data_IF_061068845054
#
_entry.id   IF_061068845054
#
_cell.length_a   1.000
_cell.length_b   1.000
_cell.length_c   1.000
_cell.angle_alpha   90.00
_cell.angle_beta   90.00
_cell.angle_gamma   90.00
#
_symmetry.space_group_name_H-M   'P 1'
#
loop_
_entity.id
_entity.type
_entity.pdbx_description
1 polymer ?
#
# COMPACT_ATOMS: atom_id res chain seq x y z
N UNK A 1 -4.55 18.93 -20.57
CA UNK A 1 -5.55 17.45 -20.38
C UNK A 1 -4.82 16.76 -18.89
N UNK A 2 -5.88 16.92 -17.97
CA UNK A 2 -5.42 15.98 -17.01
C UNK A 2 -4.89 14.50 -17.39
N UNK A 3 -4.02 13.82 -17.36
CA UNK A 3 -3.79 12.57 -17.55
C UNK A 3 -4.56 11.43 -16.66
N UNK A 4 -5.00 9.98 -17.25
CA UNK A 4 -5.72 9.33 -16.72
C UNK A 4 -5.09 8.37 -16.43
N UNK A 5 -4.64 7.58 -15.39
CA UNK A 5 -4.21 6.60 -15.48
C UNK A 5 -5.09 5.44 -14.77
N UNK A 6 -4.89 4.18 -14.81
CA UNK A 6 -5.71 3.14 -14.23
C UNK A 6 -4.38 2.80 -13.16
N UNK A 7 -5.45 2.63 -12.24
CA UNK A 7 -4.41 2.94 -10.50
C UNK A 7 -4.68 1.08 -10.14
N UNK A 8 -5.67 0.58 -10.55
CA UNK A 8 -6.05 -1.08 -10.28
C UNK A 8 -7.21 -1.22 -11.00
N UNK A 9 -7.31 -2.68 -11.49
CA UNK A 9 -7.77 -3.80 -12.09
C UNK A 9 -8.27 -5.13 -11.40
N UNK A 10 -9.97 -5.06 -11.05
CA UNK A 10 -10.46 -6.29 -10.29
C UNK A 10 -10.96 -7.34 -11.00
N UNK A 11 -10.86 -8.33 -11.11
CA UNK A 11 -12.06 -9.77 -12.04
C UNK A 11 -12.32 -9.94 -10.76
N UNK A 12 -13.69 -9.61 -10.30
CA UNK A 12 -14.62 -10.11 -9.07
C UNK A 12 -15.07 -11.48 -9.34
N UNK A 13 -14.65 -12.38 -8.39
CA UNK A 13 -15.66 -13.12 -8.13
C UNK A 13 -16.86 -12.96 -7.46
N UNK A 14 -18.08 -13.91 -7.31
CA UNK A 14 -19.57 -13.40 -6.93
C UNK A 14 -18.98 -13.40 -5.30
N UNK A 15 -17.87 -14.02 -4.58
CA UNK A 15 -17.49 -13.80 -2.84
C UNK A 15 -16.91 -12.94 -2.88
N UNK A 16 -16.55 -11.77 -3.88
CA UNK A 16 -15.88 -10.65 -3.66
C UNK A 16 -17.25 -9.67 -3.48
N UNK A 17 -17.79 -9.83 -4.74
CA UNK A 17 -19.01 -9.04 -4.74
C UNK A 17 -19.87 -8.15 -3.29
N UNK A 18 -19.45 -9.04 -2.38
CA UNK A 18 -19.78 -8.16 -0.68
C UNK A 18 -18.49 -7.44 -0.14
N UNK A 19 -17.20 -7.97 -1.23
CA UNK A 19 -16.24 -6.95 -0.33
C UNK A 19 -16.74 -5.15 -0.18
N UNK A 20 -15.80 -4.48 0.12
CA UNK A 20 -15.56 -3.39 0.28
C UNK A 20 -14.21 -2.41 -0.57
N UNK A 21 -14.28 -1.39 -1.31
CA UNK A 21 -13.63 -1.11 -1.73
C UNK A 21 -12.57 0.01 -1.41
N UNK A 22 -11.59 -0.08 -1.19
CA UNK A 22 -10.72 0.79 0.25
C UNK A 22 -9.85 1.29 -1.02
N UNK A 23 -9.93 2.54 -0.87
CA UNK A 23 -9.32 3.77 -1.67
C UNK A 23 -8.44 4.89 -1.15
N UNK A 24 -6.92 5.30 -1.52
CA UNK A 24 -5.94 6.15 -0.97
C UNK A 24 -5.44 7.04 -1.69
N UNK A 25 -5.49 8.29 -1.38
CA UNK A 25 -4.95 9.58 -2.51
C UNK A 25 -3.62 9.85 -1.96
N UNK A 26 -2.99 10.29 -2.70
CA UNK A 26 -0.99 10.90 -2.51
C UNK A 26 -1.44 11.78 -1.60
N UNK A 27 -2.49 12.70 -1.15
CA UNK A 27 -2.38 13.06 -0.15
C UNK A 27 -3.26 12.41 1.61
N UNK A 28 -2.89 10.98 1.36
CA UNK A 28 -3.39 10.40 2.35
C UNK A 28 -4.85 10.39 2.94
N UNK A 29 -5.84 10.74 1.74
CA UNK A 29 -7.54 10.17 2.58
C UNK A 29 -7.64 8.87 2.03
N UNK A 30 -8.14 8.57 3.06
CA UNK A 30 -8.63 7.13 2.86
C UNK A 30 -10.14 7.04 2.46
N UNK A 31 -10.79 6.48 1.79
CA UNK A 31 -11.84 6.11 1.62
C UNK A 31 -12.59 4.41 1.63
N UNK A 32 -13.91 4.33 2.68
CA UNK A 32 -14.32 2.93 2.40
C UNK A 32 -15.62 2.85 1.29
N UNK A 33 -15.53 2.13 0.29
CA UNK A 33 -17.08 2.23 -0.45
C UNK A 33 -17.45 0.99 -0.81
N UNK A 34 -18.77 0.76 -0.69
CA UNK A 34 -19.13 -0.16 -0.77
C UNK A 34 -19.25 -1.19 -2.17
N UNK A 35 -18.82 -2.03 -2.68
CA UNK A 35 -18.96 -2.52 -4.14
C UNK A 35 -20.25 -2.60 -4.68
N UNK A 36 -21.32 -2.91 -3.87
CA UNK A 36 -22.91 -3.07 -3.77
C UNK A 36 -23.26 -1.23 -4.68
N UNK A 37 -22.47 -0.30 -4.26
CA UNK A 37 -22.32 1.16 -4.86
C UNK A 37 -22.42 0.64 -6.32
N UNK A 38 -21.94 -0.31 -6.85
CA UNK A 38 -21.07 -0.36 -8.15
C UNK A 38 -21.75 -1.08 -9.00
N UNK A 39 -22.85 -1.74 -8.56
CA UNK A 39 -23.60 -2.88 -9.41
C UNK A 39 -23.95 -2.59 -11.14
N UNK A 40 -24.18 -1.25 -10.56
CA UNK A 40 -24.87 -0.80 -12.03
C UNK A 40 -24.01 0.26 -12.51
N UNK A 41 -22.72 -0.28 -12.99
CA UNK A 41 -21.82 0.56 -14.18
C UNK A 41 -22.14 0.83 -15.57
N UNK A 42 -22.33 1.75 -15.79
CA UNK A 42 -22.75 1.71 -17.71
C UNK A 42 -20.95 2.34 -18.42
N UNK A 43 -21.22 2.01 -19.48
CA UNK A 43 -19.78 2.64 -20.53
C UNK A 43 -19.70 4.15 -19.99
N UNK A 44 -20.04 4.64 -18.99
CA UNK A 44 -19.62 6.23 -18.90
C UNK A 44 -18.75 6.27 -17.83
N UNK A 45 -18.35 4.88 -17.02
CA UNK A 45 -17.59 5.65 -15.92
C UNK A 45 -18.36 5.60 -14.53
N UNK A 46 -17.83 5.88 -13.19
CA UNK A 46 -18.74 6.28 -12.21
C UNK A 46 -17.60 6.70 -11.14
N UNK A 47 -17.77 8.24 -10.70
CA UNK A 47 -17.51 8.74 -9.93
C UNK A 47 -16.97 7.25 -8.45
N UNK A 48 -16.29 7.38 -8.22
CA UNK A 48 -16.31 6.46 -7.11
C UNK A 48 -15.04 7.31 -5.52
N UNK A 49 -14.82 8.18 -6.12
CA UNK A 49 -14.52 9.40 -4.97
C UNK A 49 -13.88 11.23 -5.48
N UNK A 50 -14.45 12.10 -4.65
CA UNK A 50 -14.17 12.95 -5.02
C UNK A 50 -12.70 13.71 -4.75
N UNK A 51 -11.99 14.03 -5.62
CA UNK A 51 -10.64 14.60 -5.34
C UNK A 51 -10.36 15.98 -5.13
N UNK A 52 -9.66 16.55 -5.00
CA UNK A 52 -9.14 18.21 -4.37
C UNK A 52 -8.18 18.23 -5.99
N UNK A 53 -7.74 19.35 -6.31
CA UNK A 53 -7.08 20.14 -7.33
C UNK A 53 -5.87 19.51 -7.49
N UNK A 54 -5.31 19.20 -6.31
CA UNK A 54 -3.84 18.67 -5.63
C UNK A 54 -3.57 17.23 -4.93
N UNK A 55 -4.72 16.45 -5.74
CA UNK A 55 -4.86 15.37 -5.46
C UNK A 55 -5.30 14.58 -5.99
N UNK A 56 -4.94 13.02 -6.15
CA UNK A 56 -4.60 12.12 -6.86
C UNK A 56 -4.97 10.47 -6.05
N UNK A 57 -5.64 9.66 -6.52
CA UNK A 57 -5.86 8.36 -6.18
C UNK A 57 -4.47 7.44 -6.49
N UNK A 58 -4.52 7.34 -5.74
CA UNK A 58 -3.12 6.28 -6.10
C UNK A 58 -2.77 4.35 -5.48
N UNK A 59 -4.11 4.16 -4.97
CA UNK A 59 -4.24 2.87 -4.32
C UNK A 59 -5.48 2.43 -4.27
N UNK A 60 -6.21 1.53 -4.69
CA UNK A 60 -7.37 0.69 -4.61
C UNK A 60 -6.77 -0.84 -4.34
N UNK A 61 -7.60 -0.98 -3.54
CA UNK A 61 -7.57 -2.53 -2.67
C UNK A 61 -9.26 -2.76 -2.23
N UNK A 62 -9.53 -4.52 -2.81
CA UNK A 62 -10.79 -4.65 -2.06
C UNK A 62 -10.28 -4.84 -0.93
N UNK A 63 -11.40 -5.41 0.53
CA UNK A 63 -11.28 -5.73 1.50
C UNK A 63 -12.33 -5.53 2.65
N UNK A 64 -12.81 -6.56 3.43
CA UNK A 64 -13.89 -6.59 4.22
C UNK A 64 -13.64 -6.27 6.06
N UNK A 65 -14.69 -5.75 6.01
CA UNK A 65 -14.78 -5.59 7.85
C UNK A 65 -13.66 -6.52 8.15
N UNK A 66 -13.07 -6.77 9.99
CA UNK A 66 -12.09 -7.33 10.11
C UNK A 66 -10.53 -7.63 9.76
N UNK A 67 -10.85 -7.06 8.51
CA UNK A 67 -8.96 -6.85 7.92
C UNK A 67 -8.26 -5.48 8.14
N UNK A 68 -7.36 -5.43 7.83
CA UNK A 68 -6.68 -4.54 8.04
C UNK A 68 -5.67 -3.94 6.56
N UNK A 69 -6.12 -2.42 7.06
CA UNK A 69 -5.22 -1.48 5.98
C UNK A 69 -3.93 -1.05 6.28
N UNK A 70 -3.07 -1.40 5.61
CA UNK A 70 -1.66 -0.97 5.92
C UNK A 70 -1.15 0.32 5.11
N UNK A 71 -0.99 1.48 5.69
CA UNK A 71 0.13 2.54 4.82
C UNK A 71 1.63 2.72 4.61
N UNK A 72 1.95 2.76 3.85
CA UNK A 72 3.39 2.95 4.21
C UNK A 72 4.05 3.95 3.71
N UNK A 73 4.76 4.83 4.08
CA UNK A 73 5.61 6.09 3.96
C UNK A 73 7.12 5.71 2.98
N UNK A 74 7.60 6.66 1.91
CA UNK A 74 8.97 6.83 1.65
C UNK A 74 9.92 6.22 3.05
N UNK A 75 9.79 7.48 3.89
CA UNK A 75 10.27 7.47 5.44
C UNK A 75 10.54 6.10 5.95
N UNK A 76 9.99 4.88 5.42
CA UNK A 76 9.68 3.60 6.09
C UNK A 76 8.70 3.33 7.57
N UNK A 77 7.69 4.47 7.24
CA UNK A 77 6.73 4.20 8.46
C UNK A 77 5.98 3.65 7.88
N UNK A 78 4.95 2.73 8.65
CA UNK A 78 3.72 1.99 8.46
C UNK A 78 2.63 2.68 8.87
N UNK A 79 1.54 2.32 9.02
CA UNK A 79 0.07 2.90 9.57
C UNK A 79 -0.64 2.09 9.44
N UNK A 80 -0.87 0.96 10.72
CA UNK A 80 -1.89 -0.23 10.52
C UNK A 80 -2.83 0.35 11.20
N UNK A 81 -3.96 0.22 10.07
CA UNK A 81 -5.47 0.63 10.74
C UNK A 81 -6.80 -0.85 10.50
N UNK A 82 -7.29 -0.69 11.73
CA UNK A 82 -8.18 -1.62 11.46
C UNK A 82 -9.57 -1.10 10.45
N UNK A 83 -9.95 -2.43 9.77
CA UNK A 83 -11.18 -2.00 8.57
C UNK A 83 -12.92 -2.32 9.49
N UNK A 84 -12.85 -1.24 9.85
CA UNK A 84 -13.80 -1.11 10.85
C UNK A 84 -14.94 0.18 10.52
N UNK A 85 -16.26 0.36 11.05
CA UNK A 85 -17.13 1.96 10.91
C UNK A 85 -15.76 2.84 11.32
N UNK A 86 -15.66 2.58 12.56
CA UNK A 86 -14.98 3.38 13.53
C UNK A 86 -13.56 3.93 12.70
N UNK A 87 -12.75 3.37 12.24
CA UNK A 87 -11.55 3.74 11.43
C UNK A 87 -11.99 4.57 10.15
N UNK A 88 -12.40 3.26 9.17
CA UNK A 88 -12.80 3.50 8.05
C UNK A 88 -14.08 3.35 7.82
N UNK A 89 -15.08 4.46 8.02
CA UNK A 89 -16.34 4.60 7.67
C UNK A 89 -16.30 4.14 6.15
N UNK A 90 -18.08 3.53 6.16
CA UNK A 90 -18.62 3.39 5.05
C UNK A 90 -19.05 4.89 4.34
N UNK A 91 -18.64 4.80 3.15
CA UNK A 91 -18.80 6.63 2.45
C UNK A 91 -19.15 6.21 1.47
N UNK A 92 -20.54 7.25 1.17
CA UNK A 92 -21.08 7.18 -0.43
C UNK A 92 -20.17 7.72 -1.32
N UNK A 93 -19.86 7.58 -2.47
CA UNK A 93 -19.47 7.62 -3.92
C UNK A 93 -18.74 9.13 -4.31
N UNK A 94 -19.83 10.45 -3.56
CA UNK A 94 -19.13 11.72 -3.65
C UNK A 94 -18.44 11.81 -2.77
N UNK A 95 -18.03 11.31 -1.29
CA UNK A 95 -17.57 11.66 -0.28
C UNK A 95 -15.66 11.45 -0.68
N UNK A 96 -14.96 12.59 -0.44
CA UNK A 96 -13.56 12.55 -0.28
C UNK A 96 -12.98 11.60 0.43
N UNK A 97 -13.34 10.97 1.46
CA UNK A 97 -12.38 9.95 2.53
C UNK A 97 -12.17 11.11 3.49
N UNK A 98 -11.60 9.77 4.78
CA UNK A 98 -10.98 10.85 5.93
C UNK A 98 -9.63 10.71 5.98
N UNK A 99 -9.11 11.81 6.86
CA UNK A 99 -7.57 11.57 6.89
C UNK A 99 -7.13 10.52 7.08
N UNK A 100 -6.65 9.73 6.68
CA UNK A 100 -5.69 8.61 7.17
C UNK A 100 -4.40 8.52 7.66
N UNK A 101 -3.55 9.45 6.98
CA UNK A 101 -2.04 9.07 8.15
C UNK A 101 -1.77 10.93 7.87
N UNK A 102 -0.83 11.82 8.71
CA UNK A 102 -0.20 13.01 7.89
C UNK A 102 1.32 12.61 7.83
N UNK A 103 1.56 12.50 6.37
CA UNK A 103 2.64 12.40 6.04
C UNK A 103 3.44 13.72 6.64
N UNK A 104 5.05 13.23 7.33
CA UNK A 104 6.10 14.10 7.39
C UNK A 104 6.49 15.05 6.32
N UNK A 105 7.80 16.22 6.56
CA UNK A 105 8.21 17.01 5.32
C UNK A 105 8.69 15.94 4.17
N UNK A 106 8.46 16.18 2.88
CA UNK A 106 9.46 15.35 1.79
C UNK A 106 8.68 14.22 1.99
N UNK A 107 8.00 13.42 2.77
CA UNK A 107 7.30 11.71 2.86
C UNK A 107 6.41 11.55 1.71
N UNK A 108 5.97 10.71 1.28
CA UNK A 108 5.44 10.38 0.08
C UNK A 108 4.39 9.00 0.75
N UNK A 109 3.27 8.60 0.25
CA UNK A 109 3.07 7.13 0.21
C UNK A 109 3.65 6.18 -1.22
N UNK A 110 3.56 5.32 -0.34
CA UNK A 110 4.71 4.42 -1.46
C UNK A 110 3.85 3.10 -1.33
N UNK A 111 3.14 2.86 -0.66
CA UNK A 111 1.85 1.75 -1.16
C UNK A 111 0.77 1.62 0.49
N UNK A 112 -0.65 0.96 -0.45
CA UNK A 112 -1.42 0.95 0.59
C UNK A 112 -1.76 -0.53 0.19
N UNK A 113 -1.84 -1.50 1.20
CA UNK A 113 -1.93 -2.88 1.21
C UNK A 113 -3.14 -3.09 1.61
N UNK A 114 -4.50 -4.05 1.67
CA UNK A 114 -5.01 -5.22 2.57
C UNK A 114 -4.89 -6.45 2.96
N UNK A 115 -5.09 -6.75 3.79
CA UNK A 115 -4.95 -8.18 4.74
C UNK A 115 -5.37 -8.50 5.88
N UNK A 116 -5.35 -10.07 5.85
CA UNK A 116 -5.51 -10.48 7.01
C UNK A 116 -4.90 -10.45 8.58
N UNK A 117 -5.27 -10.19 9.51
CA UNK A 117 -4.74 -10.12 10.61
C UNK A 117 -3.47 -11.02 11.00
N UNK A 118 -2.57 -11.45 10.47
CA UNK A 118 -1.84 -12.85 10.68
C UNK A 118 -0.60 -12.77 9.74
N UNK A 119 -0.99 -12.04 8.55
CA UNK A 119 0.02 -12.39 6.56
C UNK A 119 1.11 -11.20 7.26
N UNK A 120 1.98 -11.86 7.06
CA UNK A 120 3.51 -10.82 6.85
C UNK A 120 3.59 -9.46 5.63
N UNK A 121 4.48 -8.48 6.26
CA UNK A 121 4.41 -7.92 5.28
C UNK A 121 5.54 -7.59 4.67
N UNK A 122 6.22 -7.57 3.30
CA UNK A 122 7.41 -7.48 2.49
C UNK A 122 7.66 -5.93 2.14
N UNK A 123 8.47 -5.56 2.79
CA UNK A 123 9.22 -4.03 2.32
C UNK A 123 10.33 -4.24 1.79
N UNK A 124 10.76 -3.51 0.85
CA UNK A 124 11.57 -2.77 -0.57
C UNK A 124 12.03 -1.67 -0.15
N UNK A 125 13.82 -1.39 -0.08
CA UNK A 125 13.95 0.20 -0.15
C UNK A 125 14.75 0.07 -1.44
N UNK A 126 14.91 1.30 -2.20
CA UNK A 126 15.49 2.04 -3.09
C UNK A 126 16.20 1.34 -4.03
N UNK A 127 17.40 1.03 -2.19
CA UNK A 127 19.01 0.42 -2.44
C UNK A 127 19.07 -1.15 -2.90
N UNK A 128 17.91 -1.40 -2.58
CA UNK A 128 17.51 -3.13 -2.51
C UNK A 128 17.95 -3.63 -1.74
N UNK A 129 17.43 -3.33 -0.51
CA UNK A 129 17.29 -4.24 0.85
C UNK A 129 15.93 -4.87 0.92
N UNK A 130 15.88 -5.45 1.16
CA UNK A 130 14.11 -6.16 2.06
C UNK A 130 13.98 -6.94 2.88
N UNK A 131 13.04 -6.86 3.71
CA UNK A 131 12.27 -8.08 4.75
C UNK A 131 11.17 -8.28 4.63
N UNK A 132 10.67 -9.70 5.05
CA UNK A 132 9.48 -9.36 5.45
C UNK A 132 9.16 -8.97 7.42
N UNK A 133 8.13 -8.36 7.78
CA UNK A 133 7.59 -8.49 8.97
C UNK A 133 6.30 -8.71 9.78
N UNK A 134 6.16 -9.32 10.05
CA UNK A 134 4.95 -9.95 10.73
C UNK A 134 4.17 -8.37 10.99
N UNK A 135 2.62 -8.60 10.54
CA UNK A 135 1.85 -7.66 10.90
C UNK A 135 1.69 -7.42 12.56
N UNK A 136 1.52 -8.70 12.96
CA UNK A 136 0.87 -8.64 14.61
C UNK A 136 2.46 -8.02 15.75
N UNK A 137 3.39 -7.56 14.61
CA UNK A 137 4.85 -6.75 15.17
C UNK A 137 4.38 -4.76 15.39
N UNK A 138 3.54 -4.86 14.55
CA UNK A 138 2.83 -3.51 14.09
C UNK A 138 1.89 -3.47 14.97
N UNK A 139 1.41 -1.99 16.23
CA UNK A 139 0.61 -2.05 16.83
C UNK A 139 -0.98 -1.14 15.77
N UNK A 140 -1.55 -1.85 16.44
CA UNK A 140 -2.71 -1.30 15.25
C UNK A 140 -3.13 0.42 16.16
N UNK A 141 -3.25 1.42 15.03
CA UNK A 141 -3.14 3.09 15.70
C UNK A 141 -4.67 3.46 14.55
N UNK A 142 -4.56 4.33 15.31
CA UNK A 142 -6.08 5.75 14.67
C UNK A 142 -5.84 6.06 13.33
N UNK A 143 -6.72 6.50 12.57
CA UNK A 143 -6.82 7.26 11.32
C UNK A 143 -6.27 8.50 12.08
N UNK A 144 -5.09 9.50 11.40
CA UNK A 144 -4.55 10.32 11.80
C UNK A 144 -3.32 10.20 11.60
N UNK A 145 -3.01 9.02 12.41
CA UNK A 145 -1.39 8.94 12.87
C UNK A 145 -0.16 9.41 11.80
N UNK A 146 0.77 9.07 12.37
CA UNK A 146 1.74 9.20 11.55
C UNK A 146 2.58 7.65 11.05
N UNK A 147 2.00 6.73 12.09
CA UNK A 147 2.56 5.28 11.59
C UNK A 147 3.58 5.11 12.75
N UNK A 148 4.33 4.25 12.33
CA UNK A 148 5.54 3.58 13.46
C UNK A 148 6.64 3.09 12.43
N UNK A 149 7.90 3.25 13.06
CA UNK A 149 8.99 2.92 11.98
C UNK A 149 8.68 1.04 11.90
N UNK A 150 9.32 1.03 10.28
CA UNK A 150 9.28 -0.76 10.05
C UNK A 150 10.53 -0.89 9.40
N UNK A 151 11.22 0.17 8.95
CA UNK A 151 12.58 -0.31 7.80
C UNK A 151 13.64 0.58 8.79
N UNK A 152 14.89 0.26 8.98
CA UNK A 152 15.81 0.81 9.18
C UNK A 152 16.93 0.95 8.32
N UNK A 153 17.14 2.10 7.45
CA UNK A 153 17.81 2.12 6.42
C UNK A 153 19.30 2.50 6.95
N UNK A 154 19.96 1.95 5.52
CA UNK A 154 21.62 2.30 5.62
C UNK A 154 22.10 3.78 5.28
N UNK A 155 21.66 4.37 4.38
CA UNK A 155 22.07 5.64 4.27
C UNK A 155 20.35 6.23 4.26
N UNK A 156 21.16 7.66 5.11
CA UNK A 156 20.02 8.62 5.02
C UNK A 156 19.20 8.96 3.77
N UNK A 157 19.97 8.82 2.62
CA UNK A 157 19.51 8.86 1.78
C UNK A 157 18.57 7.87 0.65
N UNK A 158 18.13 6.70 1.79
CA UNK A 158 17.52 5.35 1.16
C UNK A 158 16.06 5.90 1.57
N UNK A 159 15.42 5.39 0.68
CA UNK A 159 13.43 5.41 1.06
C UNK A 159 12.83 3.69 1.10
N UNK A 160 11.91 4.03 1.37
CA UNK A 160 10.95 2.48 1.24
C UNK A 160 10.24 2.79 -0.35
N UNK A 161 10.88 1.89 -1.51
CA UNK A 161 10.12 1.79 -2.42
C UNK A 161 8.86 1.16 -2.90
N UNK A 162 8.51 0.14 -1.85
CA UNK A 162 7.19 -0.52 -1.99
C UNK A 162 7.09 -1.07 -0.83
N UNK A 163 5.57 -1.77 -0.52
CA UNK A 163 5.60 -2.82 0.23
C UNK A 163 4.43 -3.85 -0.40
N UNK A 164 4.48 -4.97 0.04
CA UNK A 164 3.85 -6.24 -0.68
C UNK A 164 3.23 -6.90 0.38
N UNK A 165 1.73 -7.30 0.29
CA UNK A 165 1.50 -8.57 1.57
C UNK A 165 2.58 -9.70 1.24
N UNK A 166 2.60 -10.62 2.21
CA UNK A 166 3.10 -12.10 1.96
C UNK A 166 2.09 -12.80 1.48
N UNK A 167 2.61 -14.23 1.16
CA UNK A 167 1.82 -15.48 0.54
C UNK A 167 2.82 -16.47 0.19
N UNK A 168 2.57 -17.65 0.34
CA UNK A 168 3.92 -19.24 0.18
C UNK A 168 3.61 -18.82 -1.50
N UNK A 169 2.84 -18.21 -2.24
CA UNK A 169 2.87 -18.20 -3.68
C UNK A 169 3.28 -16.76 -4.85
N UNK A 170 3.24 -15.51 -3.51
CA UNK A 170 3.54 -14.49 -3.90
C UNK A 170 4.97 -13.73 -4.69
N UNK A 171 5.00 -13.20 -6.02
CA UNK A 171 6.26 -13.10 -6.40
C UNK A 171 6.32 -11.62 -6.59
N UNK A 172 7.39 -11.14 -5.98
CA UNK A 172 7.63 -9.55 -5.99
C UNK A 172 8.69 -9.03 -6.64
N UNK A 173 7.96 -8.47 -7.69
CA UNK A 173 9.13 -7.46 -9.11
C UNK A 173 9.47 -6.37 -8.63
N UNK A 174 10.52 -6.19 -8.73
CA UNK A 174 11.17 -4.65 -8.37
C UNK A 174 11.75 -3.76 -10.01
N UNK A 175 11.26 -2.98 -10.54
CA UNK A 175 11.58 -2.27 -11.91
C UNK A 175 12.86 -1.14 -11.36
N UNK A 176 13.51 -1.40 -11.78
CA UNK A 176 14.89 -0.16 -11.55
C UNK A 176 14.96 1.06 -12.91
N UNK A 177 15.64 1.94 -12.22
CA UNK A 177 15.53 3.16 -13.05
C UNK A 177 16.49 2.31 -14.29
N UNK A 178 17.12 1.56 -14.35
CA UNK A 178 17.73 1.43 -15.69
C UNK A 178 17.10 -0.26 -16.44
N UNK A 179 16.00 -0.06 -16.53
CA UNK A 179 14.49 -0.68 -16.95
C UNK A 179 14.82 -2.58 -16.75
N UNK A 180 15.88 -2.96 -15.57
CA UNK A 180 16.20 -4.03 -15.45
C UNK A 180 14.83 -4.53 -14.17
N UNK A 181 14.31 -5.36 -14.53
CA UNK A 181 13.12 -6.52 -13.65
C UNK A 181 13.53 -7.19 -12.50
N UNK A 182 13.46 -7.25 -11.40
CA UNK A 182 14.16 -8.55 -10.42
C UNK A 182 13.11 -9.33 -9.68
N UNK A 183 12.89 -10.44 -9.43
CA UNK A 183 12.13 -10.84 -9.03
C UNK A 183 12.20 -11.85 -7.41
N UNK A 184 11.46 -11.84 -7.06
CA UNK A 184 11.81 -12.13 -5.34
C UNK A 184 10.77 -13.01 -5.06
N UNK A 185 10.51 -14.22 -4.78
CA UNK A 185 9.48 -14.95 -3.88
C UNK A 185 9.33 -14.50 -2.43
N UNK A 186 8.29 -13.93 -2.16
CA UNK A 186 8.03 -13.01 -0.61
C UNK A 186 9.00 -14.42 0.56
N UNK A 187 8.46 -15.25 0.28
CA UNK A 187 8.57 -16.21 1.34
C UNK A 187 9.22 -16.50 1.75
N UNK A 188 10.63 -16.72 0.56
CA UNK A 188 12.04 -17.10 0.63
C UNK A 188 12.63 -16.20 1.33
N UNK A 189 12.16 -14.34 2.00
CA UNK A 189 12.92 -13.48 2.43
C UNK A 189 12.87 -14.24 3.89
N UNK A 190 13.78 -14.01 4.74
CA UNK A 190 13.61 -13.74 5.71
C UNK A 190 12.66 -12.72 6.70
N UNK A 191 11.92 -13.36 7.45
CA UNK A 191 11.25 -12.36 8.48
C UNK A 191 12.19 -11.84 9.79
N UNK A 192 12.10 -10.09 10.03
CA UNK A 192 12.70 -9.63 10.96
C UNK A 192 11.72 -8.58 11.52
N UNK A 193 12.69 -8.40 12.55
CA UNK A 193 12.03 -7.16 13.41
C UNK A 193 11.76 -5.69 12.85
N UNK A 194 11.12 -4.75 13.51
CA UNK A 194 10.56 -3.34 13.07
C UNK A 194 12.23 -2.40 12.84
N UNK A 195 12.94 -2.60 13.66
CA UNK A 195 14.09 -1.56 13.76
C UNK A 195 15.48 -2.49 12.61
N UNK A 196 14.92 -3.88 11.88
CA UNK A 196 16.26 -4.23 10.92
C UNK A 196 16.10 -3.48 9.15
N UNK A 197 16.91 -3.61 8.80
CA UNK A 197 17.19 -3.24 7.17
C UNK A 197 16.88 -4.85 6.75
N UNK A 198 16.91 -5.74 6.99
CA UNK A 198 16.27 -6.70 5.90
C UNK A 198 18.36 -7.46 5.44
N UNK A 199 17.96 -8.57 4.25
CA UNK A 199 19.01 -8.67 3.84
C UNK A 199 19.09 -7.78 1.96
N UNK A 200 20.16 -8.11 1.28
CA UNK A 200 20.02 -7.57 0.31
C UNK A 200 19.60 -8.08 -0.80
N UNK A 201 18.39 -8.01 -1.65
CA UNK A 201 17.66 -9.09 -2.35
C UNK A 201 17.92 -8.44 -4.04
N UNK A 202 18.47 -7.09 -4.33
CA UNK A 202 18.88 -6.90 -5.95
C UNK A 202 20.67 -5.99 -5.48
N UNK A 203 21.46 -6.69 -6.05
CA UNK A 203 22.61 -5.73 -5.96
C UNK A 203 22.84 -5.12 -7.48
N UNK A 204 22.43 -3.70 -6.85
CA UNK A 204 22.54 -2.47 -7.85
C UNK A 204 23.81 -1.71 -8.24
N UNK A 205 23.47 -1.16 -9.26
CA UNK A 205 25.07 0.01 -9.98
C UNK A 205 24.95 1.10 -9.08
N UNK A 206 25.91 1.81 -8.68
CA UNK A 206 26.24 3.05 -8.16
C UNK A 206 24.68 4.00 -7.74
N UNK A 207 24.48 4.35 -9.22
CA UNK A 207 23.42 5.03 -9.29
C UNK A 207 21.73 4.41 -9.14
N UNK A 208 21.86 3.39 -9.70
CA UNK A 208 20.67 2.32 -9.93
C UNK A 208 19.69 2.34 -8.90
N UNK A 209 18.89 2.72 -8.54
CA UNK A 209 17.50 2.44 -7.54
C UNK A 209 16.43 1.56 -8.38
N UNK A 210 15.98 0.87 -7.34
CA UNK A 210 14.26 0.26 -7.54
C UNK A 210 13.46 1.71 -7.37
N UNK A 211 12.28 1.41 -8.56
CA UNK A 211 11.38 2.73 -8.43
C UNK A 211 9.88 2.08 -8.35
N UNK A 212 9.61 1.09 -8.55
CA UNK A 212 8.74 0.45 -8.92
C UNK A 212 8.37 -1.52 -7.89
N UNK A 213 7.77 -1.73 -7.19
CA UNK A 213 7.76 -2.56 -6.43
C UNK A 213 5.88 -3.15 -6.32
N UNK A 214 6.02 -4.53 -7.16
CA UNK A 214 4.50 -4.87 -7.18
C UNK A 214 4.68 -6.60 -7.14
N UNK A 215 3.66 -7.16 -6.19
CA UNK A 215 3.37 -8.22 -5.66
C UNK A 215 2.38 -9.03 -6.71
N UNK A 216 2.10 -10.11 -7.00
CA UNK A 216 1.01 -10.58 -7.64
C UNK A 216 1.82 -12.65 -7.14
#
# INVERSE_FOLDING_TARGET
ARQEFIIAQFVLQEAEEKKDLIMLTQNGKIKRLSLSDLSDITNRGITVIKLKEDDELRYANLAQVGEQAVLATSGGRLLRLEIDDEQLPLMGRTAQGSQATRLRKQEELVGCVTLDGESNLFLVSEQGYGKRIAIGSLRVANRGGIGQNAFQFTRQTDVLAGIVVGGSDVVAQMLTTEGKVCGTIVDSVKVYGQDDRGNRLVKLGAKERIIKVVGY
#
